data_IF_991587214135
#
_entry.id   IF_991587214135
#
_cell.length_a   1.000
_cell.length_b   1.000
_cell.length_c   1.000
_cell.angle_alpha   90.00
_cell.angle_beta   90.00
_cell.angle_gamma   90.00
#
_symmetry.space_group_name_H-M   'P 1'
#
loop_
_entity.id
_entity.type
_entity.pdbx_description
1 polymer ?
#
# COMPACT_ATOMS: atom_id res chain seq x y z
N UNK A 1 -38.63 -6.85 24.93
CA UNK A 1 -37.29 -5.60 24.15
C UNK A 1 -38.31 -5.24 23.40
N UNK A 2 -38.12 -3.82 23.10
CA UNK A 2 -38.54 -3.33 21.51
C UNK A 2 -38.09 -3.36 20.59
N UNK A 3 -38.55 -3.82 19.95
CA UNK A 3 -37.12 -4.48 18.89
C UNK A 3 -37.80 -2.92 17.62
N UNK A 4 -36.32 -2.09 17.15
CA UNK A 4 -36.78 -0.78 16.55
C UNK A 4 -37.12 -1.40 15.16
N UNK A 5 -37.74 -0.82 14.43
CA UNK A 5 -37.91 -1.26 12.85
C UNK A 5 -36.75 -0.96 12.40
N UNK A 6 -36.42 -1.66 11.26
CA UNK A 6 -35.39 -1.93 10.17
C UNK A 6 -34.89 -0.26 9.85
N UNK A 7 -36.23 -0.04 9.39
CA UNK A 7 -35.93 1.51 8.80
C UNK A 7 -35.65 2.80 9.62
N UNK A 8 -35.46 2.11 11.20
CA UNK A 8 -35.74 3.13 12.00
C UNK A 8 -33.84 2.80 12.30
N UNK A 9 -33.68 1.46 12.31
CA UNK A 9 -32.23 1.44 12.58
C UNK A 9 -31.03 2.05 11.56
N UNK A 10 -31.86 1.91 9.95
CA UNK A 10 -30.79 2.23 9.09
C UNK A 10 -30.77 3.97 9.13
N UNK A 11 -31.80 4.75 9.61
CA UNK A 11 -32.23 5.79 9.81
C UNK A 11 -31.33 6.28 11.03
N UNK A 12 -30.75 6.05 11.86
CA UNK A 12 -29.88 6.43 13.08
C UNK A 12 -28.31 5.99 12.77
N UNK A 13 -28.07 4.69 11.79
CA UNK A 13 -26.83 4.38 10.74
C UNK A 13 -26.58 5.35 10.40
N UNK A 14 -27.64 6.20 9.38
CA UNK A 14 -27.16 7.23 8.66
C UNK A 14 -26.90 8.39 8.88
N UNK A 15 -27.54 8.75 10.47
CA UNK A 15 -27.28 9.86 11.12
C UNK A 15 -25.81 10.08 12.03
N UNK A 16 -25.56 8.61 11.98
CA UNK A 16 -23.80 9.37 12.53
C UNK A 16 -23.38 9.21 11.12
N UNK A 17 -23.28 8.64 10.24
CA UNK A 17 -22.69 8.99 9.03
C UNK A 17 -22.60 10.46 8.90
N UNK A 18 -23.85 10.99 8.50
CA UNK A 18 -23.86 12.66 8.42
C UNK A 18 -23.53 13.83 9.34
N UNK A 19 -23.69 13.33 10.97
CA UNK A 19 -23.11 13.80 11.64
C UNK A 19 -21.57 14.10 11.76
N UNK A 20 -20.95 12.97 11.43
CA UNK A 20 -19.67 13.00 11.56
C UNK A 20 -18.90 13.93 9.91
N UNK A 21 -19.69 13.61 8.93
CA UNK A 21 -19.06 14.15 7.90
C UNK A 21 -19.08 16.13 8.13
N UNK A 22 -20.41 16.29 8.73
CA UNK A 22 -20.29 17.92 8.74
C UNK A 22 -19.39 18.36 9.88
N UNK A 23 -18.98 17.69 10.81
CA UNK A 23 -17.75 18.03 11.94
C UNK A 23 -16.97 17.76 11.16
N UNK A 24 -16.18 16.87 10.20
CA UNK A 24 -14.82 16.76 9.41
C UNK A 24 -14.72 17.60 8.53
N UNK A 25 -16.00 18.35 7.80
CA UNK A 25 -15.70 19.48 6.99
C UNK A 25 -15.89 20.62 7.56
N UNK A 26 -16.31 21.16 9.38
CA UNK A 26 -16.00 22.25 9.73
C UNK A 26 -14.63 22.62 10.19
N UNK A 27 -14.08 20.98 10.59
CA UNK A 27 -12.75 21.16 11.20
C UNK A 27 -11.92 21.68 9.99
N UNK A 28 -11.78 21.04 8.57
CA UNK A 28 -11.48 21.14 7.19
C UNK A 28 -11.39 22.40 6.56
N UNK A 29 -12.67 23.27 7.38
CA UNK A 29 -12.95 24.51 7.00
C UNK A 29 -12.14 25.72 7.82
N UNK A 30 -11.56 25.43 9.01
CA UNK A 30 -11.06 26.16 9.67
C UNK A 30 -9.64 25.56 10.08
N UNK A 31 -9.05 24.72 9.45
CA UNK A 31 -7.70 24.97 9.21
C UNK A 31 -6.80 25.72 9.54
N UNK A 32 -5.99 26.33 10.38
CA UNK A 32 -4.71 27.36 10.09
C UNK A 32 -3.47 26.93 10.08
N UNK A 33 -2.71 28.46 10.10
CA UNK A 33 -1.44 28.14 10.13
C UNK A 33 -0.49 27.44 11.45
N UNK A 34 -1.49 26.85 12.22
CA UNK A 34 -0.89 25.54 13.34
C UNK A 34 -1.18 24.16 12.90
N UNK A 35 -1.70 23.98 11.46
CA UNK A 35 -1.28 22.78 10.65
C UNK A 35 -0.13 22.95 10.20
N UNK A 36 0.15 24.09 9.16
CA UNK A 36 1.75 24.48 8.78
C UNK A 36 3.09 24.07 9.62
N UNK A 37 2.61 24.75 10.68
CA UNK A 37 3.63 24.24 11.82
C UNK A 37 3.37 23.33 12.21
N UNK A 38 2.53 22.46 12.15
CA UNK A 38 2.73 21.11 12.62
C UNK A 38 3.27 20.18 11.74
N UNK A 39 3.05 20.55 10.31
CA UNK A 39 3.93 19.99 8.91
C UNK A 39 5.64 19.93 9.17
N UNK A 40 5.65 21.38 9.49
CA UNK A 40 7.11 22.03 9.52
C UNK A 40 7.55 21.40 10.76
N UNK A 41 7.19 20.84 11.77
CA UNK A 41 8.14 20.70 13.02
C UNK A 41 8.32 19.25 12.75
N UNK A 42 7.00 18.21 12.49
CA UNK A 42 7.30 17.12 11.79
C UNK A 42 8.46 16.70 10.73
N UNK A 43 8.22 17.50 9.57
CA UNK A 43 9.22 17.58 8.88
C UNK A 43 10.65 17.58 9.02
N UNK A 44 11.25 18.69 9.80
CA UNK A 44 12.41 18.43 10.31
C UNK A 44 12.54 17.98 11.46
N UNK A 45 12.18 16.91 12.27
CA UNK A 45 12.28 15.74 13.54
C UNK A 45 13.72 14.87 12.88
N UNK A 46 14.57 15.16 13.43
CA UNK A 46 15.74 14.16 13.52
C UNK A 46 15.01 12.57 13.76
N UNK A 47 14.59 12.12 14.73
CA UNK A 47 14.50 11.45 15.57
C UNK A 47 12.97 10.56 14.87
N UNK A 48 11.97 9.88 15.68
CA UNK A 48 10.58 9.59 15.56
C UNK A 48 9.60 10.79 16.26
N UNK A 49 8.57 10.18 15.51
CA UNK A 49 7.28 10.94 15.71
C UNK A 49 6.61 9.79 16.86
N UNK A 50 6.50 10.37 18.27
CA UNK A 50 6.49 9.61 19.41
C UNK A 50 4.89 9.95 19.22
N UNK A 51 3.47 9.09 19.78
CA UNK A 51 1.99 9.63 19.23
C UNK A 51 1.75 8.79 20.63
N UNK A 52 0.88 9.54 21.41
CA UNK A 52 0.53 9.42 23.11
C UNK A 52 -1.06 9.63 23.14
N UNK A 53 -1.71 8.80 23.92
CA UNK A 53 -3.14 9.00 24.10
C UNK A 53 -3.65 8.09 25.27
N UNK A 54 -4.81 7.93 25.69
CA UNK A 54 -5.28 7.11 26.67
C UNK A 54 -6.70 6.95 25.95
N UNK A 55 -7.03 5.49 26.48
CA UNK A 55 -8.02 4.77 25.74
C UNK A 55 -8.29 5.18 24.49
N UNK A 56 -9.42 5.32 23.99
CA UNK A 56 -10.06 5.56 22.74
C UNK A 56 -8.80 6.55 22.14
N UNK A 57 -8.41 7.68 22.06
CA UNK A 57 -7.38 8.43 21.82
C UNK A 57 -6.21 7.47 21.43
N UNK A 58 -5.68 6.52 22.63
CA UNK A 58 -4.77 6.06 22.38
C UNK A 58 -4.84 4.89 21.55
N UNK A 59 -5.76 3.93 21.18
CA UNK A 59 -6.23 3.36 19.86
C UNK A 59 -6.26 3.75 18.59
N UNK A 60 -7.05 4.96 18.50
CA UNK A 60 -6.57 6.46 17.48
C UNK A 60 -5.23 6.51 17.31
N UNK A 61 -4.36 6.80 17.99
CA UNK A 61 -2.78 7.26 18.29
C UNK A 61 -1.83 5.59 17.61
N UNK A 62 -2.44 4.73 17.94
CA UNK A 62 -1.82 3.58 17.39
C UNK A 62 -1.86 4.03 15.70
N UNK A 63 -3.10 3.46 15.24
CA UNK A 63 -3.52 4.06 14.26
C UNK A 63 -2.77 4.82 13.45
N UNK A 64 -2.63 6.15 13.79
CA UNK A 64 -2.18 7.30 13.74
C UNK A 64 -0.40 7.17 13.06
N UNK A 65 0.19 6.44 14.40
CA UNK A 65 1.69 6.05 14.43
C UNK A 65 1.98 4.82 13.07
N UNK A 66 1.15 4.12 12.45
CA UNK A 66 0.97 3.18 12.26
C UNK A 66 1.08 3.66 10.62
N UNK A 67 -0.09 4.48 10.47
CA UNK A 67 0.18 5.21 9.06
C UNK A 67 1.64 5.95 8.97
N UNK A 68 1.64 6.95 9.72
CA UNK A 68 3.13 7.76 9.90
C UNK A 68 4.00 6.93 9.10
N UNK A 69 4.37 5.73 10.14
CA UNK A 69 5.67 4.66 9.75
C UNK A 69 5.44 4.13 8.31
N UNK A 70 4.32 3.97 7.87
CA UNK A 70 3.81 3.25 6.68
C UNK A 70 3.82 4.13 4.93
N UNK A 71 3.91 5.23 5.08
CA UNK A 71 3.99 7.04 4.77
C UNK A 71 5.03 7.39 4.56
N UNK A 72 6.33 6.96 5.51
CA UNK A 72 7.69 7.71 5.54
C UNK A 72 8.26 8.30 6.76
N UNK A 73 7.04 8.56 7.69
CA UNK A 73 7.34 9.38 8.50
C UNK A 73 7.93 8.25 9.67
N UNK A 74 8.62 7.93 10.06
CA UNK A 74 9.28 6.69 11.21
C UNK A 74 8.74 7.34 12.58
N UNK A 75 7.65 6.53 13.00
CA UNK A 75 7.00 7.21 14.51
C UNK A 75 6.43 5.65 14.79
N UNK A 76 5.95 5.91 16.54
CA UNK A 76 5.54 4.89 16.99
C UNK A 76 4.99 4.97 18.39
N UNK A 77 3.86 4.23 18.81
CA UNK A 77 2.71 4.80 19.83
C UNK A 77 3.58 4.14 21.48
N UNK A 78 3.22 5.58 22.34
CA UNK A 78 3.86 5.18 23.70
C UNK A 78 2.54 5.45 24.48
N UNK A 79 2.44 4.36 25.30
CA UNK A 79 0.75 4.21 25.95
C UNK A 79 1.14 5.30 27.19
N UNK A 80 0.61 6.19 27.40
CA UNK A 80 0.97 7.31 28.40
C UNK A 80 1.15 6.66 30.13
N UNK A 81 0.06 5.64 30.45
CA UNK A 81 0.30 4.66 31.71
C UNK A 81 1.58 4.24 31.77
N UNK A 82 2.35 3.55 31.04
CA UNK A 82 3.08 2.44 30.60
C UNK A 82 4.69 3.13 30.78
N UNK A 83 4.74 4.77 29.76
CA UNK A 83 5.25 5.76 30.08
C UNK A 83 6.15 6.15 31.44
N UNK A 84 5.68 6.28 32.42
CA UNK A 84 5.92 6.14 33.86
C UNK A 84 6.35 4.68 34.34
N UNK A 85 6.48 3.66 33.96
CA UNK A 85 6.53 2.31 34.03
C UNK A 85 8.06 2.06 33.25
N UNK A 86 8.67 3.00 32.71
CA UNK A 86 10.39 3.15 32.11
C UNK A 86 9.88 3.66 30.27
N UNK A 87 8.90 3.15 30.04
CA UNK A 87 8.83 3.50 28.35
C UNK A 87 9.05 5.28 27.93
N UNK A 88 8.99 6.20 28.88
CA UNK A 88 9.98 7.53 28.81
C UNK A 88 11.10 7.28 28.20
N UNK A 89 12.07 6.30 28.73
CA UNK A 89 13.57 5.97 27.92
C UNK A 89 13.25 5.61 26.45
N UNK A 90 11.80 5.74 25.58
CA UNK A 90 11.77 5.06 24.59
C UNK A 90 12.09 6.64 23.84
N UNK A 91 11.73 7.84 24.61
CA UNK A 91 11.61 9.38 23.67
C UNK A 91 13.02 10.11 23.91
N UNK A 92 13.46 10.15 23.11
CA UNK A 92 14.77 10.96 23.23
C UNK A 92 14.36 12.61 22.58
N UNK A 93 15.69 13.20 22.99
CA UNK A 93 15.67 14.73 22.23
C UNK A 93 15.21 14.98 21.15
N UNK A 94 15.65 14.26 19.95
CA UNK A 94 15.34 14.18 18.70
C UNK A 94 14.22 14.10 18.10
N UNK A 95 13.56 13.50 19.06
CA UNK A 95 11.67 13.13 18.92
C UNK A 95 10.92 14.47 18.52
N UNK A 96 10.22 14.49 18.39
CA UNK A 96 8.84 15.33 18.39
C UNK A 96 7.45 13.94 18.98
N UNK A 97 6.79 14.90 19.85
CA UNK A 97 6.10 14.41 20.38
C UNK A 97 4.27 14.24 19.93
N UNK A 98 3.39 13.91 19.83
CA UNK A 98 2.07 14.17 19.43
C UNK A 98 1.04 13.49 20.34
N UNK A 99 0.87 14.55 21.49
CA UNK A 99 -0.38 14.63 22.29
C UNK A 99 -1.94 14.04 22.07
N UNK A 100 -2.42 12.84 22.32
CA UNK A 100 -3.72 13.04 21.65
C UNK A 100 -5.23 13.22 23.19
N UNK A 101 -5.81 14.22 23.13
CA UNK A 101 -6.46 14.13 24.06
C UNK A 101 -7.74 15.18 23.61
N UNK A 102 -9.14 14.88 23.70
CA UNK A 102 -10.20 15.53 23.37
C UNK A 102 -10.43 16.26 24.49
N UNK A 103 -10.62 16.23 25.25
CA UNK A 103 -10.50 17.48 26.50
C UNK A 103 -9.58 18.29 26.86
N UNK A 104 -8.15 17.56 26.40
CA UNK A 104 -6.71 18.14 26.56
C UNK A 104 -6.51 18.09 28.31
N UNK A 105 -7.01 17.46 29.00
CA UNK A 105 -7.17 17.61 30.61
C UNK A 105 -7.01 16.39 31.17
N UNK A 106 -6.35 15.12 30.28
CA UNK A 106 -6.45 13.70 30.78
C UNK A 106 -5.38 13.55 31.07
N UNK A 107 -5.31 13.17 32.67
CA UNK A 107 -4.21 12.96 33.57
C UNK A 107 -2.57 12.03 33.63
N UNK A 108 -3.54 11.12 32.75
CA UNK A 108 -2.12 10.60 32.15
C UNK A 108 -1.31 11.19 30.84
N UNK A 109 -1.78 11.51 30.27
CA UNK A 109 -1.19 12.60 29.13
C UNK A 109 -0.43 13.35 29.77
N UNK A 110 -1.41 14.86 30.73
CA UNK A 110 -0.68 15.86 31.00
C UNK A 110 0.43 15.49 31.80
N UNK A 111 0.34 14.22 32.67
CA UNK A 111 1.85 13.73 33.60
C UNK A 111 3.00 13.84 32.51
N UNK A 112 2.96 13.89 31.45
CA UNK A 112 4.02 13.71 30.03
C UNK A 112 4.83 15.10 30.10
N UNK A 113 3.85 15.98 30.12
CA UNK A 113 4.36 17.57 29.70
C UNK A 113 5.68 17.97 30.51
N UNK A 114 5.63 17.45 32.08
CA UNK A 114 6.84 18.04 32.29
C UNK A 114 8.12 17.01 31.97
N UNK A 115 8.13 16.23 31.64
CA UNK A 115 9.38 15.32 31.37
C UNK A 115 9.60 15.74 30.09
N UNK A 116 8.65 16.07 29.10
CA UNK A 116 8.93 16.79 27.48
C UNK A 116 9.94 17.94 27.84
N UNK A 117 9.07 18.80 28.76
CA UNK A 117 9.50 20.06 28.31
C UNK A 117 10.80 20.04 29.19
N UNK A 118 11.22 19.59 30.16
CA UNK A 118 12.51 19.29 30.87
C UNK A 118 13.87 19.28 29.81
N UNK A 119 13.27 18.56 28.65
CA UNK A 119 14.32 17.78 27.77
C UNK A 119 14.09 18.24 26.39
N UNK A 120 13.30 19.73 26.39
CA UNK A 120 13.28 20.09 25.32
C UNK A 120 12.42 19.70 24.19
N UNK A 121 11.73 18.47 24.27
CA UNK A 121 11.38 17.46 23.25
C UNK A 121 10.33 18.25 23.02
N UNK A 122 9.71 19.10 21.25
CA UNK A 122 9.12 19.36 20.80
C UNK A 122 7.36 18.60 21.00
N UNK A 123 6.31 19.28 21.47
CA UNK A 123 5.41 18.84 21.35
C UNK A 123 4.18 19.68 19.97
N UNK A 124 3.22 18.59 19.73
CA UNK A 124 2.24 18.69 19.21
C UNK A 124 1.08 18.11 19.84
N UNK A 125 -0.12 18.95 20.03
CA UNK A 125 -1.56 18.33 20.51
C UNK A 125 -2.27 18.30 19.61
N UNK A 126 -3.25 17.46 19.60
CA UNK A 126 -4.91 17.35 19.48
C UNK A 126 -5.68 17.21 19.97
N UNK A 127 -6.48 17.97 19.98
CA UNK A 127 -8.28 18.04 20.92
C UNK A 127 -8.95 19.09 20.94
N UNK A 128 -10.01 18.97 21.56
CA UNK A 128 -11.14 19.81 21.52
C UNK A 128 -10.99 21.21 22.30
N UNK A 129 -10.20 21.36 23.06
CA UNK A 129 -9.72 22.68 23.80
C UNK A 129 -8.20 23.35 23.86
N UNK A 130 -8.25 24.39 23.03
CA UNK A 130 -6.90 24.81 22.98
C UNK A 130 -6.41 25.67 24.70
N UNK A 131 -7.82 26.23 25.74
CA UNK A 131 -7.24 26.63 26.60
C UNK A 131 -6.85 25.47 27.98
N UNK A 132 -7.16 23.84 27.57
CA UNK A 132 -6.67 23.10 28.36
C UNK A 132 -5.18 23.39 28.54
N UNK A 133 -4.85 22.40 30.03
CA UNK A 133 -3.45 22.41 30.29
C UNK A 133 -2.42 21.58 29.14
N UNK A 134 -3.00 20.85 28.03
CA UNK A 134 -2.19 20.02 26.86
C UNK A 134 -2.47 21.66 25.80
N UNK A 135 -3.51 22.26 25.45
CA UNK A 135 -3.43 23.12 24.56
C UNK A 135 -2.55 24.44 25.37
N UNK A 136 -2.00 24.51 26.30
CA UNK A 136 -1.12 25.68 26.37
C UNK A 136 0.29 25.45 26.87
N UNK A 137 0.48 23.96 27.01
CA UNK A 137 1.97 22.73 26.89
C UNK A 137 2.35 23.26 25.79
N UNK A 138 2.06 22.68 24.60
CA UNK A 138 2.25 22.54 23.88
C UNK A 138 2.46 23.61 22.38
N UNK A 139 3.83 23.21 21.68
CA UNK A 139 4.29 24.35 21.41
C UNK A 139 3.50 24.02 19.45
N UNK A 140 2.48 23.38 19.35
CA UNK A 140 1.65 23.74 18.43
C UNK A 140 0.18 22.58 18.60
N UNK A 141 -1.05 23.39 18.67
CA UNK A 141 -2.05 22.68 18.95
C UNK A 141 -3.53 23.14 17.80
N UNK A 142 -3.57 21.29 17.32
CA UNK A 142 -4.62 21.59 16.42
C UNK A 142 -5.69 21.09 17.02
N UNK A 143 -6.87 22.47 16.63
CA UNK A 143 -7.98 21.81 17.43
C UNK A 143 -8.70 21.02 16.42
N UNK A 144 -9.23 19.96 17.10
CA UNK A 144 -10.82 19.22 16.63
C UNK A 144 -11.65 19.93 17.66
N UNK A 145 -12.38 20.60 16.44
CA UNK A 145 -13.92 21.38 16.98
C UNK A 145 -15.02 20.55 16.83
N UNK A 146 -15.99 19.95 17.71
CA UNK A 146 -16.82 19.23 17.26
C UNK A 146 -18.05 19.76 18.18
N UNK A 147 -19.15 19.86 17.70
CA UNK A 147 -20.23 20.23 18.74
C UNK A 147 -20.54 19.07 19.83
N UNK A 148 -20.39 17.92 18.94
CA UNK A 148 -21.09 17.07 20.19
C UNK A 148 -20.33 15.76 19.88
N UNK A 149 -20.91 14.93 20.71
CA UNK A 149 -20.42 13.10 20.02
C UNK A 149 -21.38 13.20 19.73
N UNK A 150 -21.83 11.53 18.51
CA UNK A 150 -23.31 11.48 18.06
C UNK A 150 -23.87 10.23 18.88
N UNK A 151 -23.12 9.79 19.83
CA UNK A 151 -23.37 8.65 20.21
C UNK A 151 -24.82 9.77 21.51
N UNK A 152 -26.14 8.85 21.73
CA UNK A 152 -27.33 9.59 22.14
C UNK A 152 -26.80 9.99 23.41
N UNK A 153 -26.02 9.98 24.47
CA UNK A 153 -25.73 10.19 25.92
C UNK A 153 -24.56 11.49 25.88
N UNK A 154 -24.18 11.67 24.16
CA UNK A 154 -22.94 12.73 24.22
C UNK A 154 -22.02 12.17 25.14
N UNK A 155 -21.34 10.98 25.88
CA UNK A 155 -20.38 10.57 26.59
C UNK A 155 -19.84 9.60 25.21
N UNK A 156 -19.62 8.68 24.40
CA UNK A 156 -18.98 7.81 24.13
C UNK A 156 -18.17 8.69 23.28
N UNK A 157 -16.65 8.26 23.08
CA UNK A 157 -16.06 9.27 22.01
C UNK A 157 -16.04 7.98 20.35
N UNK A 158 -17.21 9.24 19.71
CA UNK A 158 -17.23 8.58 18.57
C UNK A 158 -16.86 9.78 17.75
N UNK A 159 -17.36 10.91 17.14
CA UNK A 159 -16.89 12.31 16.58
C UNK A 159 -15.48 12.62 16.92
N UNK A 160 -15.29 12.97 18.03
CA UNK A 160 -14.04 12.75 18.24
C UNK A 160 -13.03 12.20 18.28
N UNK A 161 -13.18 10.82 18.27
CA UNK A 161 -12.39 9.84 17.55
C UNK A 161 -12.13 9.98 16.16
N UNK A 162 -12.87 9.95 15.24
CA UNK A 162 -13.05 10.23 13.92
C UNK A 162 -12.50 11.33 13.59
N UNK A 163 -12.49 12.60 14.42
CA UNK A 163 -11.82 13.94 14.20
C UNK A 163 -10.45 13.37 14.11
N UNK A 164 -10.36 12.96 15.27
CA UNK A 164 -8.73 12.84 15.53
C UNK A 164 -7.91 11.79 14.54
N UNK A 165 -8.63 10.82 14.33
CA UNK A 165 -8.07 10.19 13.09
C UNK A 165 -7.78 10.52 12.12
N UNK A 166 -8.83 11.85 11.22
CA UNK A 166 -8.44 12.71 10.30
C UNK A 166 -7.65 13.26 10.11
N UNK A 167 -7.46 14.02 11.15
CA UNK A 167 -6.24 15.12 11.87
C UNK A 167 -4.88 14.39 11.16
N UNK A 168 -4.95 12.91 11.91
CA UNK A 168 -3.59 12.17 12.05
C UNK A 168 -3.54 11.72 10.38
N UNK A 169 -4.39 11.45 9.50
CA UNK A 169 -4.54 11.52 8.22
C UNK A 169 -3.98 12.22 7.14
N UNK A 170 -4.87 13.64 7.53
CA UNK A 170 -4.13 14.81 7.23
C UNK A 170 -2.66 14.99 7.07
N UNK A 171 -2.40 15.29 8.43
CA UNK A 171 -0.89 15.40 8.71
C UNK A 171 -0.11 14.11 7.81
N UNK A 172 -0.23 13.20 7.29
CA UNK A 172 0.29 11.73 6.98
C UNK A 172 0.67 12.32 5.23
N UNK A 173 -0.91 13.02 5.02
CA UNK A 173 -0.90 12.87 3.41
C UNK A 173 -0.11 14.44 3.32
N UNK A 174 -0.20 15.76 3.95
CA UNK A 174 0.82 16.20 3.77
C UNK A 174 1.96 16.61 3.68
N UNK A 175 2.49 15.83 4.68
CA UNK A 175 4.29 14.68 4.83
C UNK A 175 4.59 13.97 3.46
N UNK A 176 2.99 12.99 3.37
CA UNK A 176 3.59 12.48 1.46
C UNK A 176 3.78 13.59 0.64
N UNK A 177 3.07 14.68 0.78
CA UNK A 177 3.39 15.52 0.07
C UNK A 177 4.32 16.37 0.14
N UNK A 178 4.97 17.08 0.83
CA UNK A 178 6.06 17.50 1.12
C UNK A 178 7.62 16.83 0.81
N UNK A 179 7.22 15.82 1.37
CA UNK A 179 8.26 14.44 1.07
C UNK A 179 8.44 13.89 -0.45
N UNK A 180 7.70 14.24 -1.71
CA UNK A 180 7.07 13.64 -2.45
C UNK A 180 7.25 11.70 -2.84
N UNK A 181 6.72 11.06 -1.46
CA UNK A 181 6.44 10.48 -1.22
C UNK A 181 6.10 9.25 -2.27
N UNK A 182 6.00 8.67 -3.08
CA UNK A 182 5.61 7.74 -4.44
C UNK A 182 5.32 6.74 -4.08
N UNK A 183 4.26 5.69 -5.19
CA UNK A 183 4.22 4.46 -4.93
C UNK A 183 5.42 3.50 -4.84
N UNK A 184 6.50 3.74 -5.16
CA UNK A 184 7.17 2.63 -4.99
C UNK A 184 8.43 2.75 -3.33
N UNK A 185 7.51 4.02 -2.94
CA UNK A 185 8.50 4.66 -1.63
C UNK A 185 7.73 3.51 -0.44
N UNK A 186 5.92 3.76 -0.84
CA UNK A 186 5.13 2.54 -0.22
C UNK A 186 5.72 1.02 -0.30
N UNK A 187 5.37 1.01 -1.49
CA UNK A 187 6.22 -0.59 -2.24
C UNK A 187 7.19 -1.49 -1.06
N UNK A 188 8.18 -0.46 -0.47
CA UNK A 188 9.27 -0.69 0.35
C UNK A 188 8.66 -0.92 1.53
N UNK A 189 8.10 -0.14 2.05
CA UNK A 189 7.24 -0.46 3.63
C UNK A 189 5.94 -1.34 3.69
N UNK A 190 5.60 -2.09 2.55
CA UNK A 190 4.89 -3.37 2.46
C UNK A 190 4.99 -3.97 1.14
N UNK A 191 6.29 -5.35 1.75
CA UNK A 191 6.69 -6.00 0.49
C UNK A 191 5.91 -7.31 0.34
N UNK A 192 5.63 -7.76 1.34
CA UNK A 192 4.37 -8.91 1.41
C UNK A 192 2.96 -8.17 1.02
N UNK A 193 2.46 -6.97 0.34
CA UNK A 193 1.49 -7.01 0.06
C UNK A 193 0.96 -6.93 -1.29
N UNK A 194 0.02 -7.08 -2.12
CA UNK A 194 -0.15 -7.14 -3.50
C UNK A 194 0.29 -6.10 -4.58
N UNK A 195 0.27 -4.93 -3.70
CA UNK A 195 0.87 -3.82 -4.54
C UNK A 195 2.86 -3.37 -4.06
N UNK A 196 2.82 -4.21 -3.19
CA UNK A 196 4.23 -4.22 -3.25
C UNK A 196 5.09 -5.33 -3.82
N UNK A 197 4.38 -6.31 -3.95
CA UNK A 197 4.98 -7.48 -5.32
C UNK A 197 4.58 -6.94 -6.40
N UNK A 198 3.68 -6.43 -6.62
CA UNK A 198 3.58 -5.59 -7.97
C UNK A 198 4.37 -4.74 -8.50
N UNK A 199 4.55 -3.43 -7.54
CA UNK A 199 5.57 -2.65 -8.23
C UNK A 199 7.25 -3.18 -7.22
N UNK A 200 7.43 -4.20 -6.90
CA UNK A 200 8.74 -4.22 -6.45
C UNK A 200 9.63 -5.71 -7.43
N UNK A 201 8.39 -6.60 -7.88
CA UNK A 201 8.97 -7.87 -8.31
C UNK A 201 9.34 -7.37 -9.73
N UNK A 202 10.43 -8.56 -10.06
CA UNK A 202 11.47 -8.39 -11.72
C UNK A 202 10.35 -9.52 -11.95
N UNK A 203 11.05 -9.21 -13.56
CA UNK A 203 10.50 -10.40 -14.39
C UNK A 203 11.02 -11.78 -14.12
N UNK A 204 13.00 -11.53 -13.58
CA UNK A 204 13.50 -12.78 -13.44
C UNK A 204 13.19 -13.49 -11.85
N UNK A 205 12.14 -12.71 -11.16
CA UNK A 205 11.63 -13.64 -9.81
C UNK A 205 10.52 -14.17 -10.00
N UNK A 206 10.24 -14.06 -11.23
CA UNK A 206 8.85 -15.12 -11.67
C UNK A 206 8.90 -15.81 -12.83
N UNK A 207 10.39 -15.56 -13.91
CA UNK A 207 10.21 -16.30 -14.73
C UNK A 207 10.54 -17.58 -14.85
N UNK A 208 10.44 -18.58 -15.67
CA UNK A 208 10.73 -20.02 -15.79
C UNK A 208 12.34 -20.07 -16.61
N UNK A 209 13.02 -20.75 -15.53
CA UNK A 209 14.04 -20.86 -16.42
C UNK A 209 14.36 -21.80 -17.30
N UNK A 210 13.89 -22.40 -17.24
CA UNK A 210 13.85 -24.31 -18.02
C UNK A 210 12.90 -23.46 -19.61
N UNK A 211 13.88 -23.69 -20.50
CA UNK A 211 13.04 -23.06 -21.45
C UNK A 211 12.40 -24.39 -22.82
N UNK A 212 12.11 -24.78 -22.93
CA UNK A 212 11.43 -25.88 -24.18
C UNK A 212 11.84 -24.68 -25.56
N UNK A 213 13.09 -25.76 -26.11
CA UNK A 213 13.37 -25.17 -27.07
C UNK A 213 13.39 -26.60 -28.43
N UNK A 214 13.00 -25.82 -29.65
CA UNK A 214 12.85 -26.36 -30.79
C UNK A 214 13.42 -25.92 -31.83
N UNK A 215 13.77 -26.40 -33.22
CA UNK A 215 14.39 -25.97 -34.29
C UNK A 215 12.81 -25.51 -35.32
N UNK A 216 12.97 -24.99 -36.05
CA UNK A 216 11.75 -24.26 -37.22
C UNK A 216 11.53 -25.56 -37.75
N UNK A 217 12.40 -26.07 -38.10
CA UNK A 217 11.96 -27.48 -38.78
C UNK A 217 11.49 -28.86 -38.17
N UNK A 218 11.21 -29.09 -36.96
CA UNK A 218 10.95 -30.13 -35.91
C UNK A 218 9.38 -30.54 -36.34
N UNK A 219 9.18 -31.21 -36.41
CA UNK A 219 7.86 -32.09 -36.83
C UNK A 219 6.55 -31.83 -35.47
N UNK A 220 5.42 -32.01 -35.34
CA UNK A 220 4.56 -31.48 -35.09
C UNK A 220 4.38 -32.74 -33.55
N UNK A 221 4.83 -33.55 -33.98
CA UNK A 221 5.05 -34.50 -32.46
C UNK A 221 6.26 -34.09 -31.62
N UNK A 222 7.52 -33.64 -32.45
CA UNK A 222 8.53 -33.34 -31.67
C UNK A 222 8.64 -31.88 -30.90
N UNK A 223 7.63 -31.08 -31.36
CA UNK A 223 7.06 -29.93 -30.79
C UNK A 223 6.28 -30.31 -29.77
N UNK A 224 4.70 -31.01 -29.65
CA UNK A 224 4.71 -31.27 -28.97
C UNK A 224 5.23 -32.16 -27.76
N UNK A 225 5.97 -33.05 -27.75
CA UNK A 225 6.86 -33.91 -26.68
C UNK A 225 7.57 -32.52 -25.99
N UNK A 226 8.24 -31.89 -26.47
CA UNK A 226 9.09 -30.58 -26.12
C UNK A 226 8.26 -29.69 -24.85
N UNK A 227 7.16 -29.52 -25.69
CA UNK A 227 6.38 -28.63 -24.99
C UNK A 227 5.51 -29.16 -23.31
N UNK A 228 5.20 -30.81 -23.71
CA UNK A 228 4.77 -31.60 -22.85
C UNK A 228 6.10 -31.60 -21.61
N UNK A 229 6.91 -32.20 -22.03
CA UNK A 229 8.46 -32.25 -21.05
C UNK A 229 8.66 -30.87 -20.34
N UNK A 230 8.45 -29.88 -20.80
CA UNK A 230 8.85 -28.13 -20.11
C UNK A 230 7.53 -27.86 -19.72
N UNK A 231 6.69 -28.79 -19.39
CA UNK A 231 5.68 -28.10 -18.63
C UNK A 231 5.00 -26.81 -18.57
N UNK A 232 5.59 -25.88 -19.27
CA UNK A 232 5.17 -24.38 -19.53
C UNK A 232 4.19 -24.30 -20.06
N UNK A 233 3.76 -25.38 -21.53
CA UNK A 233 2.94 -25.06 -22.08
C UNK A 233 3.16 -23.90 -23.14
N UNK A 234 4.38 -23.61 -23.37
CA UNK A 234 4.74 -23.75 -24.65
C UNK A 234 6.17 -23.97 -25.11
N UNK A 235 7.17 -23.54 -26.46
CA UNK A 235 8.40 -23.67 -26.70
C UNK A 235 8.49 -22.70 -27.44
N UNK A 236 10.13 -22.39 -27.63
CA UNK A 236 11.04 -21.06 -28.45
C UNK A 236 11.46 -21.94 -29.66
N UNK A 237 11.34 -21.18 -30.94
CA UNK A 237 11.67 -21.82 -32.20
C UNK A 237 13.06 -21.18 -32.51
N UNK A 238 14.19 -22.17 -32.50
CA UNK A 238 15.27 -21.61 -32.85
C UNK A 238 15.50 -21.70 -34.38
N UNK A 239 16.43 -20.74 -35.02
CA UNK A 239 16.87 -21.17 -36.77
C UNK A 239 18.33 -21.58 -36.48
N UNK A 240 19.02 -21.94 -36.46
CA UNK A 240 20.39 -22.15 -35.47
C UNK A 240 20.71 -21.28 -34.11
N UNK A 241 20.95 -20.81 -33.81
CA UNK A 241 21.52 -19.86 -32.80
C UNK A 241 20.67 -18.50 -32.53
N UNK A 242 19.64 -18.78 -33.94
CA UNK A 242 18.52 -16.92 -33.30
C UNK A 242 17.47 -17.94 -32.78
N UNK A 243 16.27 -16.62 -32.01
CA UNK A 243 15.36 -17.22 -31.68
C UNK A 243 14.51 -16.27 -33.00
N UNK A 244 13.40 -17.19 -33.71
CA UNK A 244 12.76 -16.94 -34.58
C UNK A 244 11.25 -16.79 -34.20
N UNK A 245 10.60 -17.22 -33.13
CA UNK A 245 9.27 -17.36 -32.89
C UNK A 245 9.14 -18.41 -31.51
N UNK A 246 7.79 -18.14 -31.11
CA UNK A 246 7.33 -18.92 -29.89
C UNK A 246 5.93 -19.63 -30.24
N UNK A 247 6.17 -21.15 -30.33
CA UNK A 247 4.71 -21.99 -30.00
C UNK A 247 4.08 -21.83 -28.54
N UNK A 248 2.70 -21.15 -28.51
CA UNK A 248 1.74 -21.45 -27.58
C UNK A 248 0.76 -21.88 -28.02
N UNK A 249 -0.42 -22.36 -27.32
CA UNK A 249 -2.01 -23.06 -27.33
C UNK A 249 -2.38 -21.84 -28.41
N UNK A 250 -2.32 -20.63 -28.67
CA UNK A 250 -3.15 -19.88 -29.72
C UNK A 250 -2.15 -20.13 -30.98
N UNK A 251 -0.88 -20.55 -30.98
CA UNK A 251 -0.12 -20.49 -32.62
C UNK A 251 -0.50 -22.23 -32.56
N UNK A 252 -0.96 -22.75 -32.25
CA UNK A 252 -1.03 -24.78 -32.37
C UNK A 252 -2.24 -24.64 -32.51
N UNK A 253 -3.47 -24.17 -31.99
CA UNK A 253 -4.87 -24.24 -32.83
C UNK A 253 -4.68 -23.66 -33.44
N UNK A 254 -4.49 -22.79 -33.94
CA UNK A 254 -4.54 -21.85 -35.57
C UNK A 254 -3.88 -22.85 -36.69
N UNK A 255 -2.53 -23.35 -36.02
CA UNK A 255 -2.42 -23.93 -37.32
C UNK A 255 -3.04 -25.55 -37.45
N UNK A 256 -3.51 -25.99 -36.19
CA UNK A 256 -4.27 -27.52 -36.33
C UNK A 256 -5.62 -26.90 -36.91
N UNK A 257 -6.00 -25.62 -36.73
CA UNK A 257 -7.60 -25.23 -37.91
C UNK A 257 -6.81 -25.11 -39.25
N UNK A 258 -6.35 -24.90 -40.18
CA UNK A 258 -5.24 -24.90 -41.10
C UNK A 258 -4.40 -25.94 -41.70
N UNK A 259 -4.94 -27.12 -41.12
CA UNK A 259 -3.91 -28.23 -41.31
C UNK A 259 -4.59 -29.35 -42.56
N UNK A 260 -5.20 -28.76 -43.79
CA UNK A 260 -5.29 -29.53 -44.73
C UNK A 260 -5.16 -30.51 -45.10
N UNK A 261 -3.78 -30.83 -44.72
CA UNK A 261 -2.26 -32.27 -45.37
C UNK A 261 -2.13 -33.06 -44.51
N UNK A 262 -2.90 -33.04 -43.05
CA UNK A 262 -2.80 -33.65 -41.65
C UNK A 262 -1.43 -33.15 -40.94
N UNK A 263 -1.68 -33.39 -40.04
CA UNK A 263 -0.57 -33.23 -38.70
C UNK A 263 0.55 -33.46 -39.32
N UNK A 264 0.99 -34.47 -39.94
CA UNK A 264 2.57 -34.99 -40.22
C UNK A 264 3.31 -34.15 -40.97
N UNK A 265 2.46 -33.39 -41.91
CA UNK A 265 2.90 -32.24 -42.79
C UNK A 265 3.53 -30.93 -41.76
N UNK A 266 2.86 -30.52 -40.45
CA UNK A 266 2.95 -29.31 -39.71
C UNK A 266 4.47 -29.56 -38.76
N UNK A 267 5.23 -28.19 -39.02
CA UNK A 267 6.80 -28.25 -38.68
C UNK A 267 6.35 -27.00 -37.94
N UNK A 268 7.56 -26.84 -36.83
CA UNK A 268 7.28 -25.70 -36.01
C UNK A 268 7.45 -24.39 -36.63
N UNK A 269 7.61 -24.25 -38.01
CA UNK A 269 7.04 -23.01 -38.43
C UNK A 269 6.23 -22.02 -38.54
N UNK A 270 5.02 -23.49 -38.84
CA UNK A 270 3.72 -23.35 -39.27
C UNK A 270 2.98 -22.81 -38.38
N UNK A 271 3.43 -22.90 -36.74
CA UNK A 271 2.68 -23.21 -35.70
C UNK A 271 3.38 -21.95 -34.38
N UNK A 272 4.57 -21.35 -34.90
CA UNK A 272 5.40 -20.13 -34.32
C UNK A 272 4.45 -18.63 -34.50
N UNK A 273 4.48 -17.90 -33.53
CA UNK A 273 3.86 -16.67 -33.77
C UNK A 273 5.58 -16.11 -33.18
N UNK A 274 5.23 -14.72 -34.03
CA UNK A 274 6.40 -13.49 -33.40
C UNK A 274 6.61 -13.25 -31.63
N UNK A 275 7.58 -13.68 -31.43
CA UNK A 275 8.63 -13.93 -30.40
C UNK A 275 8.08 -12.29 -29.57
N UNK A 276 7.69 -11.72 -28.35
CA UNK A 276 7.98 -10.71 -27.79
C UNK A 276 8.93 -11.02 -26.51
N UNK A 277 9.84 -9.97 -26.11
CA UNK A 277 11.14 -9.90 -25.38
C UNK A 277 10.48 -9.19 -24.49
N UNK A 278 11.08 -9.32 -22.88
CA UNK A 278 10.80 -8.80 -21.96
C UNK A 278 12.59 -8.77 -21.69
N UNK A 279 13.05 -8.01 -20.74
CA UNK A 279 14.29 -7.97 -19.97
C UNK A 279 14.18 -8.27 -18.49
N UNK A 280 14.90 -8.71 -18.38
CA UNK A 280 14.95 -9.85 -17.06
C UNK A 280 14.87 -9.21 -15.77
N UNK A 281 15.51 -8.01 -15.93
CA UNK A 281 15.60 -7.14 -14.75
C UNK A 281 14.17 -5.99 -15.16
N UNK A 282 13.38 -6.06 -16.16
CA UNK A 282 12.17 -5.03 -16.07
C UNK A 282 11.25 -5.29 -15.01
N UNK A 283 10.38 -4.53 -14.51
CA UNK A 283 9.39 -4.83 -13.61
C UNK A 283 8.63 -5.82 -13.87
N UNK A 284 7.95 -6.39 -13.00
CA UNK A 284 6.67 -7.19 -13.52
C UNK A 284 5.46 -7.07 -14.00
N UNK A 285 5.26 -5.57 -13.53
CA UNK A 285 4.10 -4.70 -14.06
C UNK A 285 4.17 -4.29 -15.61
N UNK A 286 5.57 -3.79 -15.26
CA UNK A 286 5.72 -3.55 -17.02
C UNK A 286 5.29 -4.95 -18.11
N UNK A 287 5.69 -5.64 -18.02
CA UNK A 287 5.31 -7.33 -18.04
C UNK A 287 4.61 -7.59 -18.83
N UNK A 288 3.45 -7.61 -17.63
CA UNK A 288 2.00 -7.59 -17.21
C UNK A 288 1.43 -7.07 -18.59
N UNK A 289 1.62 -5.64 -18.89
CA UNK A 289 1.35 -4.59 -19.67
C UNK A 289 1.79 -5.20 -21.12
N UNK A 290 2.46 -5.53 -20.89
CA UNK A 290 2.99 -6.24 -22.75
C UNK A 290 2.25 -7.21 -23.00
N UNK A 291 1.45 -8.05 -21.90
CA UNK A 291 0.59 -8.96 -22.67
C UNK A 291 -0.89 -8.67 -23.12
N UNK A 292 -1.23 -7.42 -22.61
CA UNK A 292 -2.36 -6.83 -23.18
C UNK A 292 -2.12 -5.98 -24.26
N UNK A 293 -1.11 -5.72 -24.80
CA UNK A 293 -0.59 -4.75 -25.54
C UNK A 293 -0.22 -6.00 -27.12
N UNK A 294 -0.07 -6.84 -26.86
CA UNK A 294 0.70 -7.69 -28.10
C UNK A 294 -0.37 -9.23 -28.11
N UNK A 295 -1.18 -9.27 -27.01
CA UNK A 295 -2.37 -10.57 -27.53
C UNK A 295 -1.71 -11.59 -27.90
N UNK A 296 -0.11 -11.61 -26.59
CA UNK A 296 0.27 -13.22 -26.79
C UNK A 296 0.42 -13.23 -25.11
N UNK A 297 0.49 -14.91 -24.89
CA UNK A 297 0.70 -15.67 -23.44
C UNK A 297 2.02 -16.22 -22.50
N UNK A 298 3.05 -15.66 -23.96
CA UNK A 298 4.39 -16.18 -23.66
C UNK A 298 5.39 -14.52 -23.88
N UNK A 299 6.07 -14.06 -22.90
CA UNK A 299 7.28 -13.22 -23.30
C UNK A 299 8.66 -14.03 -23.39
N UNK A 300 9.36 -13.93 -24.21
CA UNK A 300 10.82 -14.46 -24.03
C UNK A 300 11.64 -13.79 -23.13
N UNK A 301 12.42 -13.79 -21.94
CA UNK A 301 13.02 -13.02 -20.92
C UNK A 301 14.69 -13.43 -21.49
N UNK A 302 15.01 -12.01 -21.63
CA UNK A 302 16.26 -11.56 -22.00
C UNK A 302 17.18 -10.78 -21.19
N UNK A 303 18.54 -11.71 -20.75
CA UNK A 303 19.67 -10.96 -19.72
C UNK A 303 20.35 -9.65 -20.83
N UNK A 304 21.06 -8.63 -19.84
CA UNK A 304 21.79 -7.65 -20.15
C UNK A 304 22.70 -8.03 -21.47
N UNK A 305 22.98 -9.38 -21.60
CA UNK A 305 23.98 -10.05 -22.77
C UNK A 305 23.21 -10.13 -24.45
N UNK A 306 21.95 -9.90 -24.06
CA UNK A 306 20.44 -10.29 -24.94
C UNK A 306 20.90 -12.24 -25.04
N UNK A 307 21.11 -12.52 -24.04
CA UNK A 307 20.79 -14.12 -24.41
C UNK A 307 19.50 -14.62 -23.76
N UNK A 308 18.67 -15.09 -23.92
CA UNK A 308 17.80 -16.14 -23.43
C UNK A 308 17.61 -16.58 -22.18
N UNK A 309 17.14 -16.40 -20.74
CA UNK A 309 17.42 -16.86 -19.44
C UNK A 309 16.07 -17.56 -18.99
N UNK A 310 14.81 -17.44 -19.82
CA UNK A 310 13.69 -17.92 -19.43
C UNK A 310 12.20 -17.40 -20.62
N UNK A 311 11.54 -17.81 -20.03
CA UNK A 311 9.64 -17.49 -20.46
C UNK A 311 9.02 -16.92 -19.04
N UNK A 312 8.45 -15.76 -19.40
CA UNK A 312 7.30 -15.35 -18.82
C UNK A 312 6.02 -15.49 -19.03
N UNK A 313 4.97 -16.28 -18.41
CA UNK A 313 4.14 -16.63 -18.47
C UNK A 313 2.74 -15.60 -18.37
N UNK A 314 1.57 -15.65 -18.90
CA UNK A 314 0.83 -14.49 -18.93
C UNK A 314 -0.12 -14.95 -17.59
N UNK A 315 -0.09 -14.28 -16.29
CA UNK A 315 -1.38 -14.61 -15.06
C UNK A 315 -2.46 -15.28 -15.55
N UNK A 316 -2.76 -16.34 -15.28
CA UNK A 316 -4.02 -16.75 -15.56
C UNK A 316 -5.11 -15.63 -14.85
N UNK A 317 -5.81 -15.40 -15.78
CA UNK A 317 -7.34 -14.58 -15.26
C UNK A 317 -8.23 -15.89 -14.43
N UNK A 318 -7.94 -15.33 -13.13
CA UNK A 318 -8.99 -16.38 -12.11
C UNK A 318 -10.42 -15.76 -12.35
N UNK A 319 -10.85 -16.75 -13.40
CA UNK A 319 -12.51 -16.42 -13.03
C UNK A 319 -12.87 -16.30 -11.67
N UNK A 320 -13.24 -14.99 -11.27
CA UNK A 320 -14.00 -15.10 -10.10
C UNK A 320 -15.32 -15.25 -10.34
N UNK A 321 -15.98 -16.39 -10.46
CA UNK A 321 -17.33 -16.48 -10.06
C UNK A 321 -18.17 -15.87 -8.85
#
# INVERSE_FOLDING_TARGET
MQYLAATELMSIGAHVFYKQAESLKQIGEHLDDSFVHAIALIHQTQGRVVISGMGKSGHVGGKIAATFASTGTPSFFVHPAEAFHGDLGMITPQDTVILLSNSGNTDEVVRLIPYLQARQIPMIAIGGNRQSILGQAAQVFLQINIEREVCPNNLAPTTSTTATLAMGDALAVALMHVRQFKAQDFAQFHPGGALGRMLLSRVQDTMMPNVPIVQITDGFDQVIRVMMQGCVGAAVVMDRQQIVGVIDQNGLDQALAQAAHGLSALQAVHMMRQPVFVQAQARLCDAERLFDQCDCQILVVLNDTRQMVGLLKAPQQSSIH
#
